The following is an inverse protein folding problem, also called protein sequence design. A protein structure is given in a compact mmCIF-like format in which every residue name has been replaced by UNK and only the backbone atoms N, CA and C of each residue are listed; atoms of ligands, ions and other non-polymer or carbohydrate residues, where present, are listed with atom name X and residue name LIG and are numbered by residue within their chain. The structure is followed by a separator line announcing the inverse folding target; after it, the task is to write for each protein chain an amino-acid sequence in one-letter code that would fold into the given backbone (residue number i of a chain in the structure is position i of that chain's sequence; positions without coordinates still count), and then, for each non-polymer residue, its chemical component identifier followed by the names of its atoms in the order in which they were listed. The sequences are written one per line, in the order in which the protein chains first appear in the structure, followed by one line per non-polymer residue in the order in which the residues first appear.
data_IF_944336441556
#
_entry.id   IF_944336441556
#
_cell.length_a   1.000
_cell.length_b   1.000
_cell.length_c   1.000
_cell.angle_alpha   90.00
_cell.angle_beta   90.00
_cell.angle_gamma   90.00
#
_symmetry.space_group_name_H-M   'P 1'
#
loop_
_entity.id
_entity.type
_entity.pdbx_description
1 polymer ?
#
# COMPACT_ATOMS: atom_id res chain seq x y z
N UNK A 1 -14.85 16.87 11.59
CA UNK A 1 -14.97 14.82 11.29
C UNK A 1 -15.36 14.37 12.28
N UNK A 2 -16.27 13.98 12.69
CA UNK A 2 -16.31 12.71 13.04
C UNK A 2 -15.70 11.54 13.57
N UNK A 3 -15.15 11.76 14.80
CA UNK A 3 -14.03 10.15 14.77
C UNK A 3 -14.39 9.13 15.17
N UNK A 4 -13.71 8.89 14.04
CA UNK A 4 -14.53 6.72 13.53
C UNK A 4 -14.48 5.82 14.92
N UNK A 5 -14.79 5.17 15.46
CA UNK A 5 -14.64 4.13 16.66
C UNK A 5 -13.86 3.08 15.54
N UNK A 6 -12.63 2.64 16.74
CA UNK A 6 -12.27 1.74 16.55
C UNK A 6 -10.93 1.64 15.58
N UNK A 7 -10.92 3.08 15.27
CA UNK A 7 -9.55 3.69 14.57
C UNK A 7 -8.21 3.00 15.23
N UNK A 8 -8.30 3.33 16.57
CA UNK A 8 -6.84 3.24 17.76
C UNK A 8 -6.43 1.97 17.96
N UNK A 9 -7.73 0.95 17.90
CA UNK A 9 -7.13 -0.27 17.80
C UNK A 9 -6.60 -0.76 16.65
N UNK A 10 -7.12 -0.25 15.16
CA UNK A 10 -6.44 -0.83 14.21
C UNK A 10 -5.11 -0.11 13.96
N UNK A 11 -4.98 1.35 14.02
CA UNK A 11 -3.63 1.83 14.42
C UNK A 11 -2.64 0.73 14.89
N UNK A 12 -2.89 0.66 15.90
CA UNK A 12 -2.02 -0.27 16.66
C UNK A 12 -1.27 -1.68 16.15
N UNK A 13 -2.57 -2.58 15.95
CA UNK A 13 -2.55 -3.88 15.32
C UNK A 13 -1.13 -3.31 14.03
N UNK A 14 -1.64 -2.46 13.12
CA UNK A 14 -0.77 -2.29 12.32
C UNK A 14 0.75 -1.85 12.56
N UNK A 15 0.92 -0.93 13.80
CA UNK A 15 1.97 -0.42 13.68
C UNK A 15 3.24 -1.68 14.56
N UNK A 16 2.16 -2.84 15.50
CA UNK A 16 2.99 -3.81 15.73
C UNK A 16 3.27 -4.44 14.47
N UNK A 17 3.05 -4.44 13.71
CA UNK A 17 3.45 -5.17 12.52
C UNK A 17 4.20 -4.44 11.57
N UNK A 18 4.35 -3.55 11.36
CA UNK A 18 5.14 -2.50 10.53
C UNK A 18 6.81 -1.52 11.35
N UNK A 19 6.18 -2.23 12.58
CA UNK A 19 7.55 -1.62 13.73
C UNK A 19 8.67 -2.21 13.28
N UNK A 20 8.94 -3.99 12.56
CA UNK A 20 9.66 -4.80 11.85
C UNK A 20 10.61 -3.67 10.78
N UNK A 21 10.18 -2.75 10.29
CA UNK A 21 10.05 -2.75 8.79
C UNK A 21 10.85 -1.32 9.32
N UNK A 22 10.65 -0.72 10.45
CA UNK A 22 11.03 0.67 11.03
C UNK A 22 9.76 1.92 10.45
N UNK A 23 8.71 1.14 10.24
CA UNK A 23 7.63 2.31 9.46
C UNK A 23 6.62 2.52 10.46
N UNK A 24 6.19 3.51 10.44
CA UNK A 24 5.25 4.06 11.08
C UNK A 24 3.76 4.34 10.22
N UNK A 25 2.84 3.34 10.65
CA UNK A 25 1.57 3.91 9.63
C UNK A 25 0.26 4.57 10.66
N UNK A 26 -0.23 5.28 10.00
CA UNK A 26 -1.17 6.12 10.18
C UNK A 26 -2.45 6.40 9.81
N UNK A 27 -3.54 6.38 9.75
CA UNK A 27 -5.43 6.70 9.03
C UNK A 27 -5.01 7.55 8.36
N UNK A 28 -4.89 8.06 7.22
CA UNK A 28 -5.22 9.16 6.28
C UNK A 28 -6.55 8.60 5.40
N UNK A 29 -6.53 9.62 4.20
CA UNK A 29 -7.78 9.41 3.14
C UNK A 29 -7.50 8.44 1.89
N UNK A 30 -6.31 7.97 2.10
CA UNK A 30 -5.62 7.47 0.80
C UNK A 30 -4.14 6.92 1.86
N UNK A 31 -3.77 5.62 0.39
CA UNK A 31 -2.32 4.93 0.53
C UNK A 31 -1.43 5.75 0.04
N UNK A 32 -0.38 6.25 1.03
CA UNK A 32 0.59 6.82 0.57
C UNK A 32 2.23 6.61 1.07
N UNK A 33 3.61 6.78 0.78
CA UNK A 33 4.37 6.33 1.59
C UNK A 33 5.23 8.46 1.52
N UNK A 34 5.71 8.37 2.96
CA UNK A 34 6.30 9.23 3.11
C UNK A 34 8.13 8.92 3.80
N UNK A 35 8.43 8.71 2.74
CA UNK A 35 9.72 7.33 2.87
C UNK A 35 11.05 8.47 3.61
N UNK A 36 10.53 9.70 3.83
CA UNK A 36 11.44 10.52 4.32
C UNK A 36 11.51 10.72 6.18
N UNK A 37 10.30 10.25 6.61
CA UNK A 37 9.58 9.95 7.61
C UNK A 37 9.69 8.85 7.86
N UNK A 38 9.76 7.70 7.13
CA UNK A 38 9.25 6.33 7.38
C UNK A 38 7.95 6.14 7.36
N UNK A 39 6.90 6.85 7.25
CA UNK A 39 5.47 7.03 7.64
C UNK A 39 4.95 6.02 6.56
N UNK A 40 3.51 5.60 6.37
CA UNK A 40 2.90 5.47 5.50
C UNK A 40 1.28 5.43 5.76
N UNK A 41 0.62 6.36 5.12
CA UNK A 41 -1.06 6.44 4.65
C UNK A 41 -1.56 5.09 4.64
N UNK A 42 -2.53 4.64 5.56
CA UNK A 42 -3.69 3.73 5.18
C UNK A 42 -4.86 3.88 5.31
N UNK A 43 -5.96 4.16 4.35
CA UNK A 43 -7.10 4.10 4.26
C UNK A 43 -8.18 2.47 4.53
N UNK A 44 -9.33 2.84 5.49
CA UNK A 44 -10.01 1.90 5.59
C UNK A 44 -11.48 2.29 5.02
N UNK A 45 -11.83 3.61 4.23
CA UNK A 45 -12.59 4.15 3.57
C UNK A 45 -12.84 4.10 2.05
N UNK A 46 -13.18 3.60 1.56
CA UNK A 46 -13.78 3.45 -0.19
C UNK A 46 -12.77 2.29 -0.96
N UNK A 47 -13.27 2.69 -1.63
CA UNK A 47 -12.23 1.74 -2.99
C UNK A 47 -11.09 2.69 -3.07
N UNK A 48 -10.05 2.34 -2.53
CA UNK A 48 -8.89 3.38 -3.67
C UNK A 48 -8.74 3.66 -4.97
N UNK A 49 -9.03 4.60 -5.37
CA UNK A 49 -8.58 4.13 -6.69
C UNK A 49 -7.69 3.94 -7.58
N UNK A 50 -7.43 3.54 -8.38
CA UNK A 50 -6.60 2.62 -9.17
C UNK A 50 -6.19 1.38 -8.06
N UNK A 51 -6.59 0.99 -7.32
CA UNK A 51 -6.03 -0.18 -6.61
C UNK A 51 -6.22 -1.50 -7.00
N UNK A 52 -7.61 -1.54 -7.98
CA UNK A 52 -7.82 -2.66 -8.74
C UNK A 52 -6.78 -3.19 -9.87
N UNK A 53 -6.61 -2.53 -10.39
CA UNK A 53 -5.60 -2.27 -11.81
C UNK A 53 -4.05 -2.54 -11.47
N UNK A 54 -3.96 -1.92 -10.17
CA UNK A 54 -2.40 -2.65 -9.17
C UNK A 54 -2.44 -3.43 -8.96
N UNK A 55 -3.53 -4.47 -8.75
CA UNK A 55 -3.93 -5.52 -7.73
C UNK A 55 -3.94 -6.72 -9.21
N UNK A 56 -4.49 -6.51 -9.93
CA UNK A 56 -4.34 -7.36 -11.88
C UNK A 56 -2.46 -7.05 -11.78
N UNK A 57 -2.33 -6.17 -11.56
CA UNK A 57 -0.42 -6.45 -12.12
C UNK A 57 0.40 -6.96 -10.71
N UNK A 58 0.00 -7.01 -9.91
CA UNK A 58 0.95 -7.12 -8.53
C UNK A 58 0.57 -9.03 -8.64
N UNK A 59 -0.85 -9.37 -8.89
CA UNK A 59 -1.60 -10.94 -9.00
C UNK A 59 -0.68 -11.46 -10.43
N UNK A 60 -0.43 -10.84 -10.90
CA UNK A 60 0.05 -11.52 -12.62
C UNK A 60 1.34 -11.96 -12.16
N UNK A 61 2.61 -11.13 -11.34
CA UNK A 61 3.79 -11.24 -10.93
C UNK A 61 4.11 -11.92 -9.92
N UNK A 62 3.03 -12.02 -8.93
CA UNK A 62 2.99 -12.86 -7.98
C UNK A 62 1.46 -14.00 -8.03
N UNK A 63 1.38 -14.61 -8.45
CA UNK A 63 0.03 -15.73 -8.76
C UNK A 63 0.22 -16.54 -7.29
N UNK A 64 0.80 -16.99 -6.94
CA UNK A 64 1.49 -17.88 -5.51
C UNK A 64 1.70 -16.68 -3.91
N UNK A 65 1.38 -15.69 -4.13
CA UNK A 65 0.75 -14.84 -2.92
C UNK A 65 -0.68 -14.06 -3.03
N UNK A 66 -1.69 -14.70 -1.95
CA UNK A 66 -3.04 -15.15 -2.33
C UNK A 66 -2.91 -13.54 -0.57
N UNK A 67 -3.34 -12.44 -1.13
CA UNK A 67 -3.40 -10.73 -0.13
C UNK A 67 -4.57 -10.65 -0.36
N UNK A 68 -5.23 -9.71 0.17
CA UNK A 68 -6.08 -8.98 0.28
C UNK A 68 -5.43 -7.48 -0.34
N UNK A 69 -6.55 -7.12 -0.79
CA UNK A 69 -6.29 -5.68 -1.33
C UNK A 69 -5.57 -4.81 -0.41
N UNK A 70 -6.21 -4.88 0.45
CA UNK A 70 -5.71 -3.76 1.83
C UNK A 70 -4.19 -4.02 2.00
N UNK A 71 -4.00 -5.47 2.21
CA UNK A 71 -2.67 -5.87 2.28
C UNK A 71 -1.80 -5.75 1.10
N UNK A 72 -1.54 -6.03 -0.32
CA UNK A 72 -1.29 -5.06 -1.08
C UNK A 72 -1.06 -3.92 -1.47
N UNK A 73 -1.94 -2.90 -1.28
CA UNK A 73 -1.45 -1.57 -0.85
C UNK A 73 -0.62 -1.47 -0.11
N UNK A 74 -1.05 -1.62 1.45
CA UNK A 74 0.17 -1.76 2.87
C UNK A 74 1.35 -1.93 2.50
N UNK A 75 1.78 -3.11 1.88
CA UNK A 75 2.71 -3.84 1.80
C UNK A 75 3.90 -2.87 0.27
N UNK A 76 2.95 -2.07 -0.44
CA UNK A 76 3.58 -1.39 -1.73
C UNK A 76 3.69 -0.54 -0.97
N UNK A 77 3.00 0.76 -0.06
CA UNK A 77 3.49 1.73 0.52
C UNK A 77 4.82 1.63 1.26
N UNK A 78 4.90 0.30 1.87
CA UNK A 78 5.75 0.17 2.84
C UNK A 78 7.31 -0.08 2.18
N UNK A 79 6.71 -0.83 1.02
CA UNK A 79 7.95 -1.04 -0.21
C UNK A 79 8.79 -0.11 -0.77
N UNK A 80 7.87 1.46 -0.76
CA UNK A 80 8.64 2.67 -1.47
C UNK A 80 9.20 3.16 0.18
N UNK A 81 8.90 2.98 0.96
CA UNK A 81 10.00 3.40 2.27
C UNK A 81 11.66 2.40 2.16
N UNK A 82 11.20 1.03 2.21
CA UNK A 82 12.14 0.06 2.34
C UNK A 82 13.33 0.23 0.73
N UNK A 83 12.52 0.65 0.00
CA UNK A 83 13.57 0.71 -1.45
C UNK A 83 13.99 1.98 -2.08
N UNK A 84 13.69 3.28 -0.78
CA UNK A 84 13.47 4.85 -1.34
C UNK A 84 14.98 4.74 -1.46
N UNK A 85 16.18 4.24 -0.56
CA UNK A 85 17.80 4.46 -0.90
C UNK A 85 18.54 3.81 -1.90
N UNK A 86 17.98 3.27 -2.56
CA UNK A 86 18.10 2.19 -4.39
C UNK A 86 18.21 3.47 -5.21
N UNK A 87 17.86 4.51 -5.09
CA UNK A 87 17.38 6.01 -5.94
C UNK A 87 18.08 7.17 -5.63
N UNK A 88 18.77 7.75 -6.46
CA UNK A 88 19.40 9.24 -5.74
C UNK A 88 18.23 9.90 -5.94
N UNK A 89 18.54 11.37 -5.45
CA UNK A 89 17.52 12.47 -5.75
C UNK A 89 16.88 12.51 -6.56
N UNK A 90 17.90 12.51 -7.77
CA UNK A 90 18.44 13.62 -8.96
C UNK A 90 16.74 11.82 -9.60
N UNK A 91 17.28 11.02 -9.68
CA UNK A 91 16.77 9.93 -10.34
C UNK A 91 15.29 9.81 -9.81
N UNK A 92 14.70 10.05 -8.53
CA UNK A 92 13.51 10.19 -7.59
C UNK A 92 13.09 11.52 -7.81
N UNK A 93 13.62 12.42 -8.70
CA UNK A 93 12.52 14.09 -9.15
C UNK A 93 12.39 12.89 -10.49
N UNK A 94 13.30 12.55 -11.26
CA UNK A 94 12.94 12.22 -12.46
C UNK A 94 11.61 11.36 -12.70
N UNK A 95 11.21 10.51 -11.51
CA UNK A 95 10.20 9.50 -11.55
C UNK A 95 9.24 10.03 -11.16
N UNK A 96 8.96 11.58 -10.66
CA UNK A 96 8.23 12.00 -10.31
C UNK A 96 7.41 12.93 -11.49
N UNK A 97 8.71 13.05 -11.89
CA UNK A 97 8.22 14.07 -13.30
C UNK A 97 7.51 13.07 -14.55
N UNK A 98 7.59 11.59 -14.70
CA UNK A 98 7.46 10.79 -15.83
C UNK A 98 5.98 10.37 -15.37
N UNK A 99 6.00 10.08 -13.82
CA UNK A 99 4.75 9.83 -13.65
C UNK A 99 3.49 10.90 -13.39
N UNK A 100 3.57 12.25 -13.65
CA UNK A 100 2.94 13.57 -13.92
C UNK A 100 2.64 13.30 -15.30
N UNK A 101 4.07 13.25 -15.98
CA UNK A 101 3.41 12.93 -17.39
C UNK A 101 2.69 11.73 -18.05
N UNK A 102 2.80 11.07 -17.40
CA UNK A 102 1.54 9.30 -18.02
C UNK A 102 0.37 10.36 -17.09
N UNK A 103 0.10 10.52 -15.62
CA UNK A 103 -1.40 10.71 -15.40
C UNK A 103 -1.72 11.81 -16.26
N UNK A 104 -0.84 12.91 -16.76
CA UNK A 104 -1.83 13.74 -17.61
C UNK A 104 -1.91 13.79 -19.30
N UNK A 105 -1.45 12.48 -19.87
CA UNK A 105 -1.60 11.68 -20.90
C UNK A 105 -2.65 11.25 -21.49
N UNK A 106 -3.51 11.82 -22.56
CA UNK A 106 -4.92 11.43 -23.10
C UNK A 106 -4.41 10.06 -23.77
N UNK A 107 -4.37 8.99 -22.53
CA UNK A 107 -4.91 7.37 -22.98
C UNK A 107 -5.43 7.00 -21.99
N UNK A 108 -5.55 5.71 -22.60
CA UNK A 108 -6.65 4.61 -21.47
C UNK A 108 -6.22 4.49 -20.24
N UNK A 109 -7.42 3.86 -19.47
CA UNK A 109 -6.84 3.96 -17.85
C UNK A 109 -6.16 2.89 -17.76
N UNK A 110 -6.37 1.62 -18.28
CA UNK A 110 -5.06 0.67 -18.41
C UNK A 110 -3.79 0.71 -18.82
N UNK A 111 -3.93 1.47 -19.73
CA UNK A 111 -2.41 1.64 -20.45
C UNK A 111 -1.50 2.93 -19.51
N UNK A 112 -2.12 3.54 -18.90
CA UNK A 112 -2.04 4.74 -18.11
C UNK A 112 -1.60 3.69 -16.65
N UNK A 113 -2.04 2.90 -15.77
CA UNK A 113 -1.76 1.99 -14.94
C UNK A 113 -0.89 1.31 -15.05
N UNK A 114 -0.67 0.67 -16.51
CA UNK A 114 0.33 0.19 -16.97
C UNK A 114 2.12 0.54 -16.92
N UNK A 115 1.58 1.83 -17.89
CA UNK A 115 2.91 2.97 -17.27
C UNK A 115 3.22 3.00 -16.16
N UNK A 116 2.30 3.44 -15.60
CA UNK A 116 2.86 4.31 -13.82
C UNK A 116 3.23 3.07 -13.25
N UNK A 117 2.98 1.43 -12.58
CA UNK A 117 3.37 0.68 -12.24
C UNK A 117 4.95 0.36 -12.77
N UNK A 118 4.82 0.26 -13.67
CA UNK A 118 6.48 0.38 -14.63
C UNK A 118 7.38 1.60 -14.39
N UNK A 119 7.01 2.51 -13.86
CA UNK A 119 7.93 3.25 -13.33
C UNK A 119 8.77 2.94 -12.02
N UNK A 120 10.30 2.98 -12.24
CA UNK A 120 11.04 1.93 -11.58
C UNK A 120 10.50 1.74 -9.79
N UNK A 121 10.52 3.05 -9.37
CA UNK A 121 10.26 3.32 -7.89
C UNK A 121 8.60 2.43 -7.48
N UNK A 122 8.03 2.39 -8.37
CA UNK A 122 6.72 1.79 -8.28
C UNK A 122 6.57 0.25 -8.60
N UNK A 123 7.50 -0.39 -9.48
CA UNK A 123 8.19 -1.59 -10.17
C UNK A 123 8.57 -2.33 -8.62
N UNK A 124 9.54 -1.71 -8.11
CA UNK A 124 10.27 -1.77 -6.66
C UNK A 124 9.91 -2.06 -5.57
N UNK A 125 9.00 -1.15 -5.75
CA UNK A 125 7.78 -1.27 -4.71
C UNK A 125 6.93 -2.19 -4.23
N UNK A 126 6.74 -2.59 -5.72
CA UNK A 126 5.47 -3.68 -5.33
C UNK A 126 6.81 -5.11 -5.54
N UNK A 127 7.43 -4.99 -6.19
CA UNK A 127 8.41 -6.46 -5.92
C UNK A 127 8.94 -6.48 -4.83
N UNK A 128 9.30 -5.30 -3.70
CA UNK A 128 9.77 -5.75 -2.39
C UNK A 128 8.33 -6.23 -1.53
N UNK A 129 7.68 -5.63 -1.56
CA UNK A 129 5.69 -6.16 -1.42
C UNK A 129 5.51 -7.59 -1.46
N UNK A 130 5.76 -7.85 -2.77
CA UNK A 130 5.26 -9.61 -3.28
C UNK A 130 6.57 -10.73 -3.03
N UNK A 131 7.56 -10.12 -3.22
CA UNK A 131 8.48 -11.04 -2.69
C UNK A 131 8.45 -11.17 -0.73
N UNK A 132 8.55 -9.86 -0.22
CA UNK A 132 8.15 -10.33 1.52
C UNK A 132 6.76 -11.35 2.08
N UNK A 133 6.10 -10.95 1.03
CA UNK A 133 5.10 -11.41 1.40
C UNK A 133 4.54 -13.09 0.92
N UNK A 134 5.28 -13.55 -0.16
CA UNK A 134 5.66 -15.05 -0.62
C UNK A 134 6.99 -15.80 0.49
N UNK A 135 7.85 -14.82 1.06
CA UNK A 135 9.13 -15.61 2.02
C UNK A 135 8.68 -15.40 3.61
N UNK A 136 7.09 -14.39 3.92
CA UNK A 136 6.99 -14.43 4.97
C UNK A 136 5.02 -14.72 5.18
N UNK A 137 4.68 -15.36 4.67
CA UNK A 137 3.02 -15.94 4.62
C UNK A 137 2.90 -15.52 5.73
N UNK A 138 3.08 -16.97 6.67
CA UNK A 138 2.44 -17.17 8.07
C UNK A 138 2.79 -15.56 9.36
N UNK A 139 3.71 -15.05 8.92
CA UNK A 139 3.65 -13.81 9.54
C UNK A 139 2.10 -12.29 9.30
N UNK A 140 2.54 -12.50 7.64
CA UNK A 140 1.69 -11.66 6.65
C UNK A 140 0.04 -12.66 7.33
N UNK A 141 -0.31 -13.73 7.24
CA UNK A 141 -1.46 -14.81 7.60
C UNK A 141 -2.03 -14.23 9.32
N UNK A 142 -0.96 -14.34 9.84
CA UNK A 142 -1.04 -13.88 11.49
C UNK A 142 -1.40 -12.39 11.58
N UNK A 143 -0.54 -11.41 10.86
CA UNK A 143 -1.33 -9.88 10.72
C UNK A 143 -2.59 -9.83 10.13
N UNK A 144 -3.03 -10.68 8.93
CA UNK A 144 -4.43 -10.41 8.61
C UNK A 144 -5.52 -10.78 9.75
N UNK A 145 -5.06 -11.93 9.75
CA UNK A 145 -6.26 -12.93 10.88
C UNK A 145 -6.19 -11.78 12.47
N UNK A 146 -5.73 -10.81 12.70
CA UNK A 146 -5.82 -10.00 13.49
C UNK A 146 -6.45 -8.73 13.45
N UNK A 147 -6.23 -7.84 11.80
CA UNK A 147 -6.52 -7.24 11.70
C UNK A 147 -7.84 -6.83 11.33
N UNK A 148 -8.19 -8.20 10.19
CA UNK A 148 -9.18 -7.92 9.61
C UNK A 148 -10.60 -8.15 10.53
N UNK A 149 -10.64 -8.72 11.42
CA UNK A 149 -12.17 -8.32 12.45
C UNK A 149 -12.23 -7.64 12.86
N UNK A 150 -11.30 -6.59 13.28
CA UNK A 150 -10.61 -5.55 13.96
C UNK A 150 -11.42 -4.31 12.67
N UNK A 151 -10.83 -4.70 11.52
CA UNK A 151 -11.47 -3.56 10.46
C UNK A 151 -13.06 -3.69 10.29
N UNK A 152 -13.60 -5.24 9.99
CA UNK A 152 -15.05 -5.54 10.23
C UNK A 152 -15.84 -4.87 11.46
N UNK A 153 -15.15 -4.94 12.91
CA UNK A 153 -15.69 -4.18 14.01
C UNK A 153 -15.87 -2.63 13.88
N UNK A 154 -15.08 -2.08 13.31
CA UNK A 154 -14.87 -0.73 12.69
C UNK A 154 -16.06 -0.45 12.29
N UNK A 155 -16.48 -0.60 11.11
CA UNK A 155 -17.48 -1.06 9.70
C UNK A 155 -18.71 -0.85 10.51
N UNK A 156 -19.07 -1.95 11.43
CA UNK A 156 -19.98 -2.27 12.52
C UNK A 156 -20.32 -0.78 13.55
N UNK A 157 -19.43 -0.52 13.96
CA UNK A 157 -19.58 0.41 15.27
C UNK A 157 -19.46 1.68 14.92
N UNK A 158 -19.40 2.04 13.46
CA UNK A 158 -19.39 3.01 12.56
C UNK A 158 -20.98 3.42 11.69
N UNK A 159 -21.40 2.07 11.54
CA UNK A 159 -22.69 2.26 10.74
C UNK A 159 -22.36 1.86 9.52
N UNK A 160 -21.41 1.72 9.16
CA UNK A 160 -20.83 1.37 7.32
C UNK A 160 -21.36 0.09 6.88
N UNK A 161 -21.43 -0.45 7.82
CA UNK A 161 -22.35 -1.77 7.03
C UNK A 161 -22.84 -2.76 8.37
#
# INVERSE_FOLDING_TARGET
MAKLKGIKKIDKIINNFTRQFGVIARFDTEFEAFCDDMTVGYTLLGSPTGTGDFIADATKRYPDVTADIFLWALMHEIGHCMTENMWTEEEREYFWDQKDVIMSAEIGIEEMNAWYHACPDEFFATKWAGDYMRNHPKKVGKFWKKLQPAILDMYKRNGLI
#
